data_IF_416257134921
#
_entry.id   IF_416257134921
#
_cell.length_a   1.000
_cell.length_b   1.000
_cell.length_c   1.000
_cell.angle_alpha   90.00
_cell.angle_beta   90.00
_cell.angle_gamma   90.00
#
_symmetry.space_group_name_H-M   'P 1'
#
loop_
_entity.id
_entity.type
_entity.pdbx_description
1 polymer ?
#
# COMPACT_ATOMS: atom_id res chain seq x y z
N UNK A 1 12.18 -14.98 -22.11
CA UNK A 1 10.70 -15.22 -21.86
C UNK A 1 10.20 -13.93 -21.80
N UNK A 2 9.07 -13.62 -22.55
CA UNK A 2 8.66 -12.28 -22.17
C UNK A 2 7.68 -12.27 -21.59
N UNK A 3 7.59 -11.25 -21.09
CA UNK A 3 6.45 -10.73 -19.48
C UNK A 3 5.36 -9.66 -19.83
N UNK A 4 4.44 -9.66 -19.59
CA UNK A 4 3.32 -8.39 -19.48
C UNK A 4 2.45 -8.14 -18.49
N UNK A 5 2.86 -7.64 -17.40
CA UNK A 5 2.15 -7.20 -16.14
C UNK A 5 1.23 -5.80 -16.75
N UNK A 6 0.31 -5.70 -15.90
CA UNK A 6 -0.77 -4.71 -16.18
C UNK A 6 -1.16 -4.15 -14.88
N UNK A 7 -0.96 -2.89 -14.78
CA UNK A 7 -0.96 -1.99 -13.92
C UNK A 7 0.30 -1.47 -13.57
N UNK A 8 0.59 -0.26 -13.00
CA UNK A 8 1.96 0.56 -12.30
C UNK A 8 1.69 0.75 -11.00
N UNK A 9 0.80 0.65 -10.61
CA UNK A 9 0.77 0.83 -8.75
C UNK A 9 1.91 0.46 -8.26
N UNK A 10 1.74 0.29 -6.95
CA UNK A 10 3.13 -0.34 -6.16
C UNK A 10 3.29 -2.30 -6.32
N UNK A 11 2.16 -2.90 -6.62
CA UNK A 11 2.06 -4.11 -6.78
C UNK A 11 2.61 -4.48 -8.28
N UNK A 12 2.32 -3.88 -9.11
CA UNK A 12 3.14 -3.77 -10.40
C UNK A 12 4.24 -3.47 -10.28
N UNK A 13 4.68 -2.62 -10.21
CA UNK A 13 5.94 -2.20 -10.01
C UNK A 13 7.12 -3.34 -9.51
N UNK A 14 6.50 -3.72 -8.12
CA UNK A 14 7.42 -4.46 -7.43
C UNK A 14 7.19 -6.06 -8.15
N UNK A 15 6.26 -6.56 -9.06
CA UNK A 15 6.12 -7.82 -9.31
C UNK A 15 6.86 -7.77 -10.68
N UNK A 16 6.89 -6.51 -11.39
CA UNK A 16 7.74 -6.33 -12.81
C UNK A 16 9.55 -6.01 -12.56
N UNK A 17 9.96 -5.57 -11.71
CA UNK A 17 10.89 -5.62 -10.95
C UNK A 17 11.51 -6.95 -10.47
N UNK A 18 10.85 -7.45 -10.46
CA UNK A 18 11.11 -9.27 -9.65
C UNK A 18 11.20 -10.11 -11.19
N UNK A 19 10.57 -9.69 -11.50
CA UNK A 19 10.95 -10.35 -12.95
C UNK A 19 11.81 -10.38 -13.78
N UNK A 20 12.11 -8.46 -14.16
CA UNK A 20 13.65 -8.02 -14.71
C UNK A 20 14.49 -8.65 -14.30
N UNK A 21 14.38 -8.18 -12.91
CA UNK A 21 16.04 -8.08 -12.25
C UNK A 21 16.53 -9.95 -12.05
N UNK A 22 15.25 -10.85 -12.43
CA UNK A 22 15.84 -12.19 -12.80
C UNK A 22 16.17 -12.76 -14.18
N UNK A 23 16.29 -11.74 -15.12
CA UNK A 23 16.83 -12.02 -16.23
C UNK A 23 15.24 -12.35 -17.36
N UNK A 24 14.02 -11.78 -17.06
CA UNK A 24 13.23 -11.82 -18.02
C UNK A 24 12.99 -10.22 -18.95
N UNK A 25 12.40 -10.33 -20.39
CA UNK A 25 12.10 -9.59 -20.50
C UNK A 25 10.19 -9.07 -20.09
N UNK A 26 10.61 -7.97 -19.51
CA UNK A 26 9.01 -7.26 -18.86
C UNK A 26 9.04 -6.07 -19.50
N UNK A 27 7.43 -5.78 -20.06
CA UNK A 27 6.78 -4.69 -20.44
C UNK A 27 5.97 -4.71 -19.32
N UNK A 28 5.41 -3.39 -18.77
CA UNK A 28 4.25 -2.76 -17.96
C UNK A 28 3.28 -2.42 -19.02
N UNK A 29 2.33 -2.75 -19.25
CA UNK A 29 1.27 -1.93 -19.72
C UNK A 29 0.03 -1.32 -18.84
N UNK A 30 0.10 0.18 -18.61
CA UNK A 30 -1.21 0.63 -17.63
C UNK A 30 -2.12 1.47 -18.09
N UNK A 31 -2.97 1.84 -17.39
CA UNK A 31 -3.94 2.82 -17.89
C UNK A 31 -2.90 4.60 -17.53
N UNK A 32 -2.40 4.28 -16.25
CA UNK A 32 -2.29 5.97 -15.77
C UNK A 32 -0.72 5.77 -15.15
N UNK A 33 0.36 7.21 -15.51
CA UNK A 33 1.89 6.68 -14.75
C UNK A 33 1.62 6.15 -13.42
N UNK A 34 2.57 5.27 -12.72
CA UNK A 34 2.96 5.51 -11.49
C UNK A 34 2.30 6.31 -10.12
N UNK A 35 2.46 7.69 -10.46
CA UNK A 35 2.41 8.77 -9.67
C UNK A 35 0.60 8.93 -9.60
N UNK A 36 0.31 8.60 -10.77
CA UNK A 36 -1.28 8.88 -10.42
C UNK A 36 -2.39 7.64 -10.19
N UNK A 37 -1.67 6.38 -9.55
CA UNK A 37 -2.43 4.82 -9.57
C UNK A 37 -3.03 5.29 -8.00
N UNK A 38 -3.61 4.44 -7.15
CA UNK A 38 -4.37 4.60 -5.87
C UNK A 38 -3.12 4.35 -4.91
N UNK A 39 -1.83 3.95 -5.92
CA UNK A 39 -0.64 3.95 -4.45
C UNK A 39 -0.04 5.49 -3.93
N UNK A 40 -0.07 6.29 -4.99
CA UNK A 40 0.19 7.19 -4.52
C UNK A 40 -0.29 7.93 -3.25
N UNK A 41 -1.54 7.76 -2.82
CA UNK A 41 -2.63 8.13 -1.78
C UNK A 41 -2.44 7.15 -0.60
N UNK A 42 -1.50 5.89 -0.64
CA UNK A 42 -1.25 4.88 0.94
C UNK A 42 -0.42 6.09 1.45
N UNK A 43 -0.75 6.40 2.85
CA UNK A 43 0.46 6.34 4.22
C UNK A 43 1.52 5.73 4.28
N UNK A 44 1.11 4.73 4.10
CA UNK A 44 2.22 3.40 4.02
C UNK A 44 3.19 3.53 5.13
N UNK A 45 3.11 3.23 6.24
CA UNK A 45 3.49 2.41 7.58
C UNK A 45 3.47 1.28 7.09
N UNK A 46 4.29 0.45 6.83
CA UNK A 46 4.40 -1.21 7.46
C UNK A 46 3.85 -2.01 8.07
N UNK A 47 2.46 -2.68 8.00
CA UNK A 47 1.60 -3.53 8.64
C UNK A 47 0.30 -3.74 7.38
N UNK A 48 0.65 -5.27 7.41
CA UNK A 48 -0.37 -6.05 6.35
C UNK A 48 -2.09 -5.53 7.00
N UNK A 49 -2.65 -4.44 7.49
CA UNK A 49 -4.08 -3.87 8.04
C UNK A 49 -4.82 -4.48 6.89
N UNK A 50 -6.09 -5.04 7.13
CA UNK A 50 -6.89 -4.94 6.14
C UNK A 50 -6.89 -5.88 4.89
N UNK A 51 -5.41 -6.46 5.03
CA UNK A 51 -5.13 -7.89 3.86
C UNK A 51 -6.20 -8.81 4.31
N UNK A 52 -6.58 -9.85 3.34
CA UNK A 52 -7.57 -11.05 3.60
C UNK A 52 -6.67 -12.12 3.24
N UNK A 53 -7.10 -13.16 3.64
CA UNK A 53 -6.18 -14.42 3.18
C UNK A 53 -5.68 -15.86 4.55
N UNK A 54 -5.00 -16.68 4.33
CA UNK A 54 -4.59 -17.43 5.20
C UNK A 54 -3.29 -16.44 6.30
N UNK A 55 -3.46 -16.58 7.54
CA UNK A 55 -2.39 -15.69 8.08
C UNK A 55 -0.88 -15.99 7.98
N UNK A 56 -0.61 -17.78 7.72
CA UNK A 56 0.89 -17.74 7.17
C UNK A 56 0.81 -17.42 6.23
N UNK A 57 0.79 -17.44 5.49
CA UNK A 57 1.06 -16.70 3.81
C UNK A 57 0.81 -15.32 3.87
N UNK A 58 -0.04 -14.62 4.58
CA UNK A 58 0.07 -13.32 4.66
C UNK A 58 1.56 -12.40 5.49
N UNK A 59 1.81 -13.58 6.73
CA UNK A 59 2.91 -13.61 7.34
C UNK A 59 4.25 -13.59 6.51
N UNK A 60 4.43 -14.43 5.63
CA UNK A 60 5.52 -14.75 4.94
C UNK A 60 6.10 -14.05 3.84
N UNK A 61 4.46 -13.15 2.98
CA UNK A 61 4.66 -12.00 2.31
C UNK A 61 5.28 -10.90 3.01
N UNK A 62 4.54 -10.14 4.30
CA UNK A 62 4.85 -9.73 4.99
C UNK A 62 6.50 -9.37 5.38
N UNK A 63 7.13 -10.62 5.44
CA UNK A 63 8.32 -10.82 5.94
C UNK A 63 9.05 -10.46 4.94
N UNK A 64 8.51 -10.83 3.70
CA UNK A 64 9.76 -10.42 2.52
C UNK A 64 9.50 -9.14 2.87
N UNK A 65 8.44 -8.23 2.68
CA UNK A 65 8.20 -6.79 2.62
C UNK A 65 8.91 -6.46 3.45
N UNK A 66 8.70 -6.82 4.89
CA UNK A 66 9.89 -5.86 6.04
C UNK A 66 11.12 -6.06 5.42
N UNK A 67 11.77 -7.01 4.60
CA UNK A 67 12.98 -7.35 4.93
C UNK A 67 13.50 -6.09 3.59
N UNK A 68 12.53 -6.37 2.86
CA UNK A 68 13.12 -5.76 1.36
C UNK A 68 12.88 -4.26 2.21
N UNK A 69 11.85 -3.58 2.71
CA UNK A 69 11.57 -1.92 2.67
C UNK A 69 12.39 -1.39 4.05
N UNK A 70 13.03 -2.63 4.77
CA UNK A 70 14.16 -2.12 5.22
C UNK A 70 15.19 -2.40 5.01
N UNK A 71 15.91 -2.87 4.49
CA UNK A 71 17.41 -2.78 3.32
C UNK A 71 17.38 -1.30 2.66
N UNK A 72 15.98 -1.08 2.04
CA UNK A 72 15.64 0.21 1.10
C UNK A 72 15.52 1.69 2.34
N UNK A 73 15.25 1.28 3.03
CA UNK A 73 15.41 2.70 4.26
C UNK A 73 17.12 2.74 4.62
N UNK A 74 18.05 2.34 4.04
CA UNK A 74 19.21 2.61 4.69
C UNK A 74 20.06 3.04 3.17
N UNK A 75 19.13 3.21 2.12
CA UNK A 75 19.67 3.17 0.26
C UNK A 75 18.94 5.36 0.10
N UNK A 76 19.86 5.95 0.01
CA UNK A 76 19.00 7.19 0.22
C UNK A 76 18.11 7.35 -1.41
N UNK A 77 17.34 8.26 -1.56
CA UNK A 77 16.42 8.60 -2.58
C UNK A 77 15.65 7.18 -2.79
N UNK A 78 15.11 6.36 -2.01
CA UNK A 78 14.18 5.49 -2.03
C UNK A 78 12.87 5.42 -1.48
N UNK A 79 12.77 6.82 -0.68
CA UNK A 79 11.30 7.24 -0.29
C UNK A 79 11.15 6.34 1.13
N UNK A 80 11.63 5.18 1.73
CA UNK A 80 11.66 4.89 2.90
C UNK A 80 12.50 5.01 3.73
N UNK A 81 11.80 4.67 4.97
CA UNK A 81 13.09 5.41 6.33
C UNK A 81 12.42 4.26 7.14
N UNK A 82 13.40 3.87 8.17
CA UNK A 82 12.30 3.36 9.50
C UNK A 82 11.80 4.50 10.45
N UNK A 83 10.82 4.40 10.90
CA UNK A 83 10.31 5.61 11.57
C UNK A 83 9.64 4.43 12.50
N UNK A 84 9.54 5.28 14.02
CA UNK A 84 8.73 4.83 15.20
C UNK A 84 7.81 5.68 15.40
N UNK A 85 7.12 4.95 16.40
CA UNK A 85 5.45 5.34 16.19
C UNK A 85 4.61 4.58 17.10
N UNK A 86 3.86 4.64 17.27
CA UNK A 86 2.81 4.22 18.27
C UNK A 86 1.27 3.81 17.26
N UNK A 87 0.44 2.88 17.63
CA UNK A 87 -0.91 2.68 18.00
C UNK A 87 -1.33 2.68 19.09
N UNK A 88 -2.78 3.15 20.07
CA UNK A 88 -3.01 3.84 20.62
C UNK A 88 -4.64 2.95 20.66
N UNK A 89 -5.58 3.24 21.73
CA UNK A 89 -7.02 2.91 21.64
C UNK A 89 -7.57 3.33 23.18
N UNK A 90 -8.35 3.59 23.56
CA UNK A 90 -9.14 4.09 24.78
C UNK A 90 -9.52 2.85 25.40
N UNK A 91 -9.39 1.89 24.72
CA UNK A 91 -9.84 0.06 24.92
C UNK A 91 -8.22 -0.51 25.40
N UNK A 92 -8.31 -1.78 26.37
CA UNK A 92 -7.81 -2.88 25.95
C UNK A 92 -7.28 -2.66 24.84
N UNK A 93 -5.91 -3.02 24.24
CA UNK A 93 -5.73 -3.49 22.86
C UNK A 93 -4.85 -4.32 23.02
N UNK A 94 -4.92 -5.41 21.85
CA UNK A 94 -4.21 -6.41 21.57
C UNK A 94 -3.74 -6.43 20.15
N UNK A 95 -1.92 -6.59 20.63
CA UNK A 95 -1.58 -6.61 19.10
C UNK A 95 -1.87 -7.26 17.94
N UNK A 96 -1.60 -6.89 16.68
CA UNK A 96 -2.08 -7.65 15.73
C UNK A 96 -1.01 -8.85 15.63
N UNK A 97 -1.27 -9.74 15.08
CA UNK A 97 -0.41 -11.38 14.69
C UNK A 97 0.72 -10.89 14.31
N UNK A 98 0.51 -10.08 12.73
CA UNK A 98 1.55 -10.17 12.42
C UNK A 98 2.89 -8.78 12.74
N UNK A 99 2.85 -8.27 14.25
CA UNK A 99 3.54 -7.47 15.06
C UNK A 99 4.94 -8.43 15.27
N UNK A 100 4.45 -9.61 15.19
CA UNK A 100 5.63 -10.66 15.79
C UNK A 100 6.61 -10.63 15.12
N UNK A 101 6.72 -10.32 13.82
CA UNK A 101 7.74 -9.66 13.12
C UNK A 101 8.71 -8.42 13.27
N UNK A 102 7.90 -7.97 14.33
CA UNK A 102 9.09 -6.46 14.96
C UNK A 102 9.44 -6.77 16.01
N UNK A 103 10.72 -6.49 16.06
CA UNK A 103 12.10 -6.88 16.98
C UNK A 103 11.72 -6.11 18.46
N UNK A 104 11.49 -4.82 18.76
CA UNK A 104 11.40 -3.85 19.01
C UNK A 104 9.78 -3.24 19.48
N UNK A 105 8.71 -3.77 19.05
CA UNK A 105 7.46 -3.93 19.80
C UNK A 105 7.30 -4.12 21.43
N UNK A 106 6.35 -3.49 21.84
CA UNK A 106 6.66 -2.74 22.98
C UNK A 106 5.46 -2.06 23.77
N UNK A 107 4.28 -2.39 25.18
CA UNK A 107 3.39 -1.69 25.21
C UNK A 107 3.94 -0.14 25.42
N UNK A 108 2.75 0.80 25.37
CA UNK A 108 3.28 2.08 26.05
C UNK A 108 2.97 1.98 27.28
N UNK A 109 4.64 3.26 27.57
CA UNK A 109 4.45 4.04 28.53
C UNK A 109 3.59 5.29 28.99
N UNK A 110 2.70 5.52 30.15
CA UNK A 110 1.39 5.89 30.31
C UNK A 110 1.34 7.49 29.59
N UNK A 111 2.96 7.60 29.54
CA UNK A 111 3.45 9.65 29.13
C UNK A 111 3.48 9.80 27.90
N UNK A 112 3.31 8.26 27.21
CA UNK A 112 3.38 8.39 25.49
C UNK A 112 1.88 7.94 24.82
N UNK A 113 1.04 8.07 26.09
CA UNK A 113 -0.21 7.88 25.55
C UNK A 113 -0.89 9.43 25.25
N UNK A 114 -1.35 9.88 24.20
CA UNK A 114 -2.66 11.57 24.16
C UNK A 114 -3.37 11.14 25.29
N UNK A 115 -3.87 12.01 25.75
CA UNK A 115 -4.63 12.37 26.50
C UNK A 115 -5.91 11.83 26.44
N UNK A 116 -6.88 10.82 27.50
CA UNK A 116 -8.22 9.76 26.86
C UNK A 116 -7.90 8.77 26.24
N UNK A 117 -6.28 8.55 26.02
CA UNK A 117 -6.39 7.20 25.66
C UNK A 117 -5.30 6.04 26.70
N UNK A 118 -6.03 4.82 26.51
CA UNK A 118 -5.63 3.81 27.97
C UNK A 118 -4.45 2.52 27.90
N UNK A 119 -4.57 2.91 26.03
CA UNK A 119 -3.59 1.15 25.93
C UNK A 119 -2.90 1.81 24.70
N UNK A 120 -2.02 0.94 24.52
CA UNK A 120 -0.92 1.42 23.03
C UNK A 120 0.16 0.42 22.96
N UNK A 121 0.70 0.45 21.61
CA UNK A 121 1.87 -0.52 21.13
C UNK A 121 2.58 0.63 20.71
N UNK A 122 4.16 0.75 21.08
CA UNK A 122 5.25 1.26 20.31
C UNK A 122 6.09 0.47 19.97
N UNK A 123 6.85 0.32 18.07
CA UNK A 123 7.42 0.44 17.32
C UNK A 123 8.23 0.88 16.66
N UNK A 124 8.80 0.51 15.81
CA UNK A 124 9.65 0.83 14.85
C UNK A 124 9.16 0.18 13.26
N UNK A 125 8.75 0.67 12.17
CA UNK A 125 8.58 -0.07 10.97
C UNK A 125 9.17 0.93 9.92
N UNK A 126 8.87 0.19 8.60
CA UNK A 126 9.31 1.11 7.43
C UNK A 126 8.01 2.12 6.68
N UNK A 127 8.24 3.39 7.00
CA UNK A 127 7.54 4.63 6.72
C UNK A 127 7.94 5.03 5.08
N UNK A 128 7.04 4.44 4.35
CA UNK A 128 7.40 4.83 2.44
C UNK A 128 6.71 6.42 2.25
N UNK A 129 7.16 7.14 1.71
CA UNK A 129 6.85 8.45 1.10
C UNK A 129 6.83 8.30 0.09
N UNK A 130 5.32 7.58 -0.47
CA UNK A 130 4.78 7.01 -1.74
C UNK A 130 5.29 7.58 -3.01
N UNK A 131 4.84 9.17 -3.55
CA UNK A 131 5.63 9.97 -4.61
C UNK A 131 6.92 9.62 -4.93
N UNK A 132 8.14 9.58 -3.92
CA UNK A 132 9.60 9.06 -4.24
C UNK A 132 9.44 7.77 -4.36
N UNK A 133 9.02 6.96 -3.51
CA UNK A 133 9.29 5.23 -3.77
C UNK A 133 8.31 5.34 -5.01
N UNK A 134 7.33 5.28 -5.52
CA UNK A 134 6.91 4.79 -7.19
C UNK A 134 7.90 5.32 -8.45
N UNK A 135 8.64 6.68 -7.58
CA UNK A 135 9.29 7.13 -8.82
C UNK A 135 10.91 6.31 -8.77
N UNK A 136 11.51 6.12 -7.69
CA UNK A 136 12.24 5.10 -7.17
C UNK A 136 12.05 3.53 -7.70
N UNK A 137 10.63 2.96 -7.63
CA UNK A 137 10.38 1.69 -8.44
C UNK A 137 10.75 1.73 -10.14
N UNK A 138 10.20 3.15 -10.51
CA UNK A 138 10.13 3.54 -12.04
C UNK A 138 11.44 3.21 -12.04
N UNK A 139 12.50 4.01 -11.66
CA UNK A 139 13.53 3.95 -12.27
C UNK A 139 14.35 2.62 -12.13
N UNK A 140 14.60 1.70 -10.94
CA UNK A 140 14.50 0.79 -10.90
C UNK A 140 14.34 -0.50 -11.74
N UNK A 141 12.61 0.05 -12.22
CA UNK A 141 12.60 -1.21 -13.33
C UNK A 141 13.02 -0.79 -14.51
N UNK A 142 13.23 0.40 -14.63
CA UNK A 142 13.72 0.80 -16.37
C UNK A 142 14.98 0.32 -16.49
N UNK A 143 16.15 0.58 -14.99
CA UNK A 143 17.48 0.63 -15.31
C UNK A 143 17.48 -1.28 -15.54
N UNK A 144 16.34 -2.11 -14.74
CA UNK A 144 16.51 -3.43 -15.05
C UNK A 144 15.94 -3.77 -16.79
N UNK A 145 16.15 -2.71 -17.10
CA UNK A 145 15.61 -2.86 -18.74
C UNK A 145 14.42 -3.16 -18.89
N UNK A 146 13.25 -2.89 -18.42
CA UNK A 146 12.16 -3.00 -18.05
C UNK A 146 11.40 -1.40 -19.15
N UNK A 147 9.89 -1.93 -19.26
CA UNK A 147 9.46 -1.44 -20.44
C UNK A 147 8.10 -0.85 -19.90
N UNK A 148 7.83 0.78 -19.90
CA UNK A 148 6.52 1.05 -19.67
C UNK A 148 5.67 1.64 -20.43
N UNK A 149 4.41 1.27 -20.44
CA UNK A 149 3.33 1.51 -21.52
C UNK A 149 2.67 2.42 -21.01
N UNK A 150 2.07 3.73 -20.74
CA UNK A 150 0.52 3.98 -20.60
C UNK A 150 -0.22 3.84 -22.16
N UNK A 151 -1.13 2.47 -21.97
CA UNK A 151 -2.00 1.92 -22.75
C UNK A 151 -3.10 1.28 -21.86
N UNK A 152 -4.05 1.81 -21.98
CA UNK A 152 -4.98 1.40 -21.28
C UNK A 152 -5.21 0.03 -21.69
N UNK A 153 -5.80 -0.86 -20.69
CA UNK A 153 -6.35 -2.41 -21.16
C UNK A 153 -7.57 -2.29 -20.76
N UNK A 154 -8.86 -2.43 -22.26
CA UNK A 154 -10.14 -2.71 -21.46
C UNK A 154 -10.65 -4.02 -21.86
N UNK A 155 -10.12 -5.01 -21.83
CA UNK A 155 -10.18 -6.29 -21.27
C UNK A 155 -8.76 -7.27 -21.17
N UNK A 156 -8.65 -8.27 -20.06
CA UNK A 156 -7.80 -9.11 -20.43
C UNK A 156 -7.79 -10.41 -21.31
N UNK A 157 -9.10 -10.72 -21.99
CA UNK A 157 -9.08 -11.65 -23.32
C UNK A 157 -8.39 -11.03 -24.09
N UNK A 158 -8.07 -9.75 -25.01
CA UNK A 158 -7.55 -9.36 -25.41
C UNK A 158 -5.89 -9.18 -25.91
N UNK A 159 -5.02 -9.76 -24.49
CA UNK A 159 -4.23 -9.96 -24.27
C UNK A 159 -3.65 -11.27 -24.27
N UNK A 160 -4.77 -12.38 -24.34
CA UNK A 160 -4.37 -13.96 -24.86
C UNK A 160 -3.46 -13.59 -26.27
N UNK A 161 -2.07 -14.38 -25.71
CA UNK A 161 -1.25 -14.66 -26.89
C UNK A 161 -0.28 -13.48 -27.19
N UNK A 162 -0.30 -12.17 -26.46
CA UNK A 162 0.55 -11.16 -26.12
C UNK A 162 1.99 -11.27 -25.58
N UNK A 163 1.51 -12.32 -24.77
CA UNK A 163 2.84 -12.85 -23.66
C UNK A 163 2.85 -14.07 -23.56
N UNK A 164 3.80 -15.04 -23.16
CA UNK A 164 3.99 -16.38 -22.83
C UNK A 164 3.73 -15.98 -21.14
N UNK A 165 3.78 -15.14 -20.83
CA UNK A 165 3.18 -14.78 -18.98
C UNK A 165 2.22 -12.86 -19.28
N UNK A 166 1.61 -13.08 -18.70
CA UNK A 166 0.44 -12.22 -18.31
C UNK A 166 -0.15 -12.28 -17.00
N UNK A 167 0.27 -10.94 -15.88
CA UNK A 167 0.60 -10.35 -14.50
C UNK A 167 -0.85 -9.42 -14.64
N UNK A 168 -2.10 -9.68 -13.90
CA UNK A 168 -2.73 -8.60 -13.71
C UNK A 168 -2.80 -8.14 -12.60
N UNK A 169 -1.90 -6.80 -12.52
CA UNK A 169 -1.87 -6.19 -11.20
C UNK A 169 -2.74 -4.67 -11.14
N UNK A 170 -3.75 -4.79 -11.61
CA UNK A 170 -4.55 -3.36 -12.12
C UNK A 170 -5.19 -3.29 -10.73
N UNK A 171 -5.37 -3.79 -9.41
CA UNK A 171 -5.43 -3.41 -8.15
C UNK A 171 -7.08 -3.11 -8.37
N UNK A 172 -7.77 -2.35 -8.42
CA UNK A 172 -9.40 -1.91 -7.79
C UNK A 172 -10.09 -1.98 -9.36
N UNK A 173 -9.11 -1.86 -10.21
CA UNK A 173 -9.57 -1.76 -11.86
C UNK A 173 -9.83 -3.43 -12.50
N UNK A 174 -9.64 -4.45 -11.40
CA UNK A 174 -9.67 -5.86 -12.08
C UNK A 174 -11.21 -6.20 -11.49
N UNK A 175 -11.77 -5.09 -10.95
CA UNK A 175 -12.98 -5.32 -10.59
C UNK A 175 -14.01 -5.24 -12.24
N UNK A 176 -13.30 -4.36 -13.18
CA UNK A 176 -14.05 -4.89 -14.58
C UNK A 176 -13.19 -5.44 -15.49
N UNK A 177 -11.39 -5.76 -15.50
CA UNK A 177 -11.15 -6.76 -16.27
C UNK A 177 -11.23 -8.10 -15.65
N UNK A 178 -11.90 -8.39 -14.66
CA UNK A 178 -12.09 -9.54 -14.25
C UNK A 178 -13.21 -9.65 -13.59
N UNK A 179 -14.52 -10.66 -14.06
CA UNK A 179 -15.33 -10.58 -13.44
C UNK A 179 -15.45 -11.47 -11.69
N UNK A 180 -14.79 -10.39 -10.89
CA UNK A 180 -14.71 -10.79 -9.29
C UNK A 180 -15.61 -9.97 -8.67
N UNK A 181 -16.75 -10.80 -8.80
CA UNK A 181 -17.36 -10.42 -7.21
C UNK A 181 -17.40 -9.94 -5.94
N UNK A 182 -15.79 -10.68 -5.57
CA UNK A 182 -15.66 -10.53 -4.43
C UNK A 182 -14.65 -9.38 -4.05
N UNK A 183 -14.19 -8.58 -5.70
CA UNK A 183 -13.47 -7.52 -5.06
C UNK A 183 -14.28 -6.11 -5.14
N UNK A 184 -13.81 -5.59 -3.61
CA UNK A 184 -14.78 -4.40 -3.17
C UNK A 184 -13.90 -3.03 -3.14
N UNK A 185 -13.93 -1.92 -3.60
CA UNK A 185 -13.42 -0.66 -3.64
C UNK A 185 -13.27 -0.18 -2.14
N UNK A 186 -12.53 -0.05 -1.39
CA UNK A 186 -12.66 1.21 -0.25
C UNK A 186 -12.03 2.28 -0.09
N UNK A 187 -12.54 3.11 -0.71
CA UNK A 187 -12.62 4.56 -0.44
C UNK A 187 -11.78 5.33 0.35
N UNK A 188 -10.67 5.74 -0.06
CA UNK A 188 -9.86 6.51 1.21
C UNK A 188 -9.24 7.80 0.76
N UNK A 189 -9.97 8.94 1.75
CA UNK A 189 -9.64 10.06 1.43
C UNK A 189 -8.56 10.39 2.60
N UNK A 190 -7.42 11.00 1.90
CA UNK A 190 -6.31 11.60 3.09
C UNK A 190 -5.80 13.06 2.85
N UNK A 191 -5.90 13.43 3.85
CA UNK A 191 -5.27 14.98 3.65
C UNK A 191 -3.64 15.33 3.84
N UNK A 192 -2.87 16.16 2.90
CA UNK A 192 -1.23 16.89 3.06
C UNK A 192 -1.25 17.86 4.07
N UNK A 193 -0.54 18.01 4.88
CA UNK A 193 -0.37 19.10 5.83
C UNK A 193 0.91 19.29 6.06
N UNK A 194 1.62 20.65 6.19
CA UNK A 194 2.87 20.92 6.95
C UNK A 194 2.80 20.20 7.96
N UNK A 195 4.05 19.80 7.83
CA UNK A 195 4.49 19.17 9.76
C UNK A 195 4.83 20.05 10.38
N UNK A 196 4.18 20.06 12.00
CA UNK A 196 4.89 21.01 12.88
C UNK A 196 6.00 20.78 13.98
N UNK A 197 6.88 19.93 12.78
CA UNK A 197 7.66 19.07 13.33
C UNK A 197 7.60 18.01 14.51
N UNK A 198 6.34 16.93 13.80
CA UNK A 198 5.94 15.65 14.23
C UNK A 198 6.98 14.46 13.57
N UNK A 199 7.56 14.01 14.08
CA UNK A 199 8.17 12.89 13.88
C UNK A 199 8.09 11.35 13.76
N UNK A 200 7.32 10.75 14.96
CA UNK A 200 6.91 9.59 15.14
C UNK A 200 5.09 9.56 14.42
N UNK A 201 4.85 8.37 13.86
CA UNK A 201 3.27 8.06 13.09
C UNK A 201 2.53 7.58 13.95
N UNK A 202 1.44 8.14 14.22
CA UNK A 202 0.50 7.31 15.31
C UNK A 202 -0.96 6.80 14.60
N UNK A 203 -1.37 5.52 15.24
CA UNK A 203 -2.43 5.21 14.04
C UNK A 203 -3.50 5.32 15.42
N UNK A 204 -4.93 5.43 15.65
CA UNK A 204 -5.86 5.17 16.60
C UNK A 204 -6.52 3.91 16.44
N UNK A 205 -6.39 2.91 17.27
CA UNK A 205 -7.13 1.81 17.05
C UNK A 205 -8.51 1.90 17.12
N UNK A 206 -9.21 2.64 17.72
CA UNK A 206 -10.73 2.25 17.88
C UNK A 206 -11.44 2.81 17.07
N UNK A 207 -12.12 1.80 16.67
CA UNK A 207 -13.37 1.57 15.57
C UNK A 207 -14.77 2.86 15.59
N UNK A 208 -14.06 3.45 14.23
CA UNK A 208 -15.40 4.58 14.10
C UNK A 208 -15.81 5.21 12.73
N UNK A 209 -16.29 3.67 11.92
CA UNK A 209 -16.35 3.56 10.99
C UNK A 209 -17.01 4.75 10.14
N UNK A 210 -17.10 5.72 8.95
CA UNK A 210 -16.13 5.12 7.66
C UNK A 210 -14.42 5.82 8.43
N UNK A 211 -14.43 6.64 9.60
CA UNK A 211 -13.09 7.15 9.97
C UNK A 211 -12.48 6.06 10.51
N UNK A 212 -10.67 6.43 9.95
CA UNK A 212 -9.92 5.47 10.61
C UNK A 212 -8.82 7.26 11.04
N UNK A 213 -8.29 7.70 12.30
CA UNK A 213 -7.35 8.34 12.44
C UNK A 213 -6.08 7.73 12.60
N UNK A 214 -5.07 8.71 11.77
CA UNK A 214 -3.89 8.10 11.67
C UNK A 214 -2.86 9.74 11.02
N UNK A 215 -1.51 9.35 11.55
CA UNK A 215 -0.51 10.61 11.46
C UNK A 215 0.58 9.81 11.22
N UNK A 216 1.00 9.83 9.91
CA UNK A 216 2.19 9.61 9.18
C UNK A 216 2.94 10.86 8.59
N UNK A 217 4.26 10.88 9.43
CA UNK A 217 5.35 12.81 8.95
C UNK A 217 5.82 12.11 7.97
N UNK A 218 6.14 12.73 6.99
CA UNK A 218 7.38 12.54 5.67
C UNK A 218 8.04 13.92 5.33
N UNK A 219 9.14 13.96 7.06
CA UNK A 219 9.96 15.30 6.75
C UNK A 219 8.91 16.55 6.91
N UNK A 220 9.21 17.81 6.05
CA UNK A 220 8.48 18.56 5.93
C UNK A 220 6.76 18.42 5.70
N UNK A 221 6.46 17.46 5.27
CA UNK A 221 4.88 17.13 5.12
C UNK A 221 4.46 16.05 5.94
N UNK A 222 3.31 16.00 6.39
CA UNK A 222 2.54 15.04 6.96
C UNK A 222 1.33 14.74 6.81
N UNK A 223 0.90 13.12 6.31
CA UNK A 223 -0.55 12.72 6.12
C UNK A 223 -1.32 12.43 7.14
N UNK A 224 -2.11 13.28 6.94
CA UNK A 224 -3.40 12.85 8.00
C UNK A 224 -4.28 11.97 7.49
N UNK A 225 -4.95 10.87 7.93
CA UNK A 225 -6.18 9.92 7.73
C UNK A 225 -7.12 9.70 8.52
N UNK A 226 -7.88 9.52 7.72
CA UNK A 226 -9.07 8.82 6.77
C UNK A 226 -9.81 8.55 6.95
N UNK A 227 -10.26 8.03 5.59
CA UNK A 227 -11.71 7.15 5.47
C UNK A 227 -11.55 6.10 5.16
N UNK A 228 -12.50 5.07 5.29
CA UNK A 228 -12.74 3.51 4.81
C UNK A 228 -14.15 3.45 4.50
N UNK A 229 -14.13 3.96 3.45
CA UNK A 229 -15.87 3.61 2.97
C UNK A 229 -16.04 2.69 1.90
N UNK A 230 -16.37 1.64 1.78
CA UNK A 230 -16.65 0.03 1.40
C UNK A 230 -18.16 0.95 0.31
N UNK A 231 -17.59 -0.41 -0.57
CA UNK A 231 -18.22 -0.02 -2.20
C UNK A 231 -18.50 1.15 -2.90
N UNK A 232 -17.55 2.63 -2.24
CA UNK A 232 -17.83 4.04 -3.07
C UNK A 232 -16.61 3.69 -3.75
N UNK A 233 -16.81 4.18 -5.12
CA UNK A 233 -15.78 4.58 -6.25
C UNK A 233 -15.33 5.74 -6.56
N UNK A 234 -16.11 6.77 -5.74
CA UNK A 234 -15.71 8.20 -5.97
C UNK A 234 -14.07 8.66 -5.64
N UNK A 235 -13.40 9.20 -6.86
CA UNK A 235 -12.09 9.66 -6.75
C UNK A 235 -11.70 10.95 -5.89
N UNK A 236 -13.16 12.29 -6.45
CA UNK A 236 -12.97 12.95 -6.12
C UNK A 236 -12.73 13.47 -4.53
N UNK A 237 -11.94 14.72 -3.97
CA UNK A 237 -11.71 14.80 -2.73
C UNK A 237 -12.79 15.72 -2.52
N UNK A 238 -13.59 15.48 -1.11
CA UNK A 238 -14.46 16.22 -0.32
C UNK A 238 -13.82 17.60 0.59
N UNK A 239 -14.23 18.27 0.73
CA UNK A 239 -14.03 19.76 1.43
C UNK A 239 -14.44 19.03 2.91
N UNK A 240 -15.56 18.74 2.84
CA UNK A 240 -16.36 18.29 4.32
C UNK A 240 -15.46 17.10 4.64
N UNK A 241 -15.31 15.98 4.20
CA UNK A 241 -14.63 15.17 4.90
C UNK A 241 -13.39 15.41 5.13
N UNK A 242 -12.19 16.44 4.25
CA UNK A 242 -11.18 17.00 4.62
C UNK A 242 -11.36 18.12 6.28
N UNK A 243 -11.59 18.73 6.58
CA UNK A 243 -12.52 19.07 7.67
C UNK A 243 -12.07 18.52 8.57
N UNK A 244 -12.73 17.41 8.28
CA UNK A 244 -13.38 15.93 9.89
C UNK A 244 -12.13 15.60 10.06
N UNK A 245 -11.52 14.84 9.26
CA UNK A 245 -9.71 14.18 9.10
C UNK A 245 -8.95 15.28 10.03
N UNK A 246 -8.90 16.41 9.79
CA UNK A 246 -8.27 17.65 10.29
C UNK A 246 -8.24 17.11 11.77
N UNK A 247 -9.83 17.25 11.81
CA UNK A 247 -10.56 17.90 13.35
C UNK A 247 -10.21 16.31 13.69
N UNK A 248 -10.35 15.78 13.24
CA UNK A 248 -9.72 14.21 14.22
C UNK A 248 -8.21 14.29 14.55
N UNK A 249 -7.60 14.20 13.57
CA UNK A 249 -6.07 14.43 13.96
C UNK A 249 -5.61 15.28 14.85
N UNK A 250 -6.02 16.42 14.84
CA UNK A 250 -6.14 17.99 15.78
C UNK A 250 -6.43 17.44 17.31
N UNK A 251 -7.61 16.66 17.38
CA UNK A 251 -7.93 15.96 18.78
C UNK A 251 -7.02 14.78 19.35
N UNK A 252 -6.43 14.29 18.61
CA UNK A 252 -5.22 13.68 18.90
C UNK A 252 -3.71 14.06 19.19
N UNK A 253 -3.83 15.05 18.57
CA UNK A 253 -2.35 15.67 18.15
C UNK A 253 -2.61 17.21 18.23
N UNK A 254 -2.56 17.60 19.22
CA UNK A 254 -2.88 19.52 19.11
C UNK A 254 -1.95 20.17 18.34
N UNK A 255 -1.01 19.59 18.25
CA UNK A 255 0.79 20.71 17.47
C UNK A 255 -0.03 21.04 15.91
N UNK A 256 -0.68 20.06 15.60
CA UNK A 256 -1.81 20.19 13.99
C UNK A 256 -2.47 20.93 13.84
N UNK A 257 -2.82 21.51 14.88
CA UNK A 257 -3.69 23.02 14.97
C UNK A 257 -2.73 23.98 14.42
N UNK A 258 -3.76 25.04 12.50
CA UNK A 258 -3.65 25.73 12.09
C UNK A 258 -2.41 24.91 11.67
N UNK A 259 -1.89 23.75 10.95
CA UNK A 259 -1.10 23.52 10.10
C UNK A 259 -2.02 23.87 9.02
N UNK A 260 -0.87 24.23 7.93
CA UNK A 260 -1.19 24.79 6.29
C UNK A 260 -1.45 23.51 5.10
N UNK A 261 -2.52 23.03 5.07
CA UNK A 261 -2.91 22.18 4.28
C UNK A 261 -2.55 22.52 3.17
N UNK A 262 -1.63 21.65 2.09
CA UNK A 262 -0.61 21.41 1.04
C UNK A 262 -1.79 20.37 0.13
N UNK A 263 -2.80 20.15 0.58
CA UNK A 263 -3.45 19.00 -0.45
C UNK A 263 -4.10 18.01 -0.03
N UNK A 264 -4.87 17.29 -0.74
CA UNK A 264 -5.87 15.77 -0.58
C UNK A 264 -5.13 14.96 -1.86
N UNK A 265 -5.76 13.61 -1.32
CA UNK A 265 -5.06 12.11 -2.08
C UNK A 265 -6.56 11.58 -1.99
N UNK A 266 -7.11 11.04 -2.83
CA UNK A 266 -8.40 9.77 -2.59
C UNK A 266 -7.57 8.55 -3.10
N UNK A 267 -8.14 7.59 -2.88
CA UNK A 267 -7.07 5.87 -3.60
C UNK A 267 -8.82 4.89 -3.32
N UNK A 268 -8.60 3.93 -3.86
CA UNK A 268 -9.63 2.91 -4.05
C UNK A 268 -8.55 1.89 -3.43
N UNK A 269 -8.64 1.11 -2.28
CA UNK A 269 -8.22 -0.10 -1.48
C UNK A 269 -8.81 -0.87 -2.53
N UNK A 270 -8.21 -2.05 -3.06
CA UNK A 270 -8.54 -3.15 -3.40
C UNK A 270 -8.77 -4.43 -2.57
N UNK A 271 -10.12 -3.93 -1.95
CA UNK A 271 -10.30 -5.31 -0.96
C UNK A 271 -10.45 -6.30 -1.27
N UNK A 272 -10.02 -7.32 -0.88
CA UNK A 272 -10.93 -8.78 -0.85
C UNK A 272 -10.86 -9.79 0.09
N UNK A 273 -11.64 -10.84 0.42
CA UNK A 273 -11.59 -11.50 1.70
C UNK A 273 -10.58 -12.38 1.99
N UNK A 274 -9.46 -12.56 0.54
CA UNK A 274 -8.71 -13.05 -0.02
C UNK A 274 -7.85 -12.57 -1.21
N UNK A 275 -6.34 -11.93 -0.71
CA UNK A 275 -5.48 -11.63 -1.62
C UNK A 275 -5.56 -12.82 -2.66
N UNK A 276 -5.78 -12.16 -4.24
CA UNK A 276 -5.56 -13.10 -5.27
C UNK A 276 -4.03 -13.14 -5.93
N UNK A 277 -3.78 -14.41 -4.96
CA UNK A 277 -2.37 -14.92 -5.93
C UNK A 277 -2.45 -15.68 -6.19
N UNK A 278 -2.64 -16.28 -7.44
CA UNK A 278 -2.65 -17.51 -8.63
C UNK A 278 -2.87 -17.50 -9.57
N UNK A 279 -2.53 -18.23 -10.40
CA UNK A 279 -2.00 -18.91 -12.05
C UNK A 279 -3.62 -19.17 -12.42
N UNK A 280 -3.88 -19.21 -14.00
CA UNK A 280 -4.65 -19.98 -14.91
C UNK A 280 -4.56 -19.88 -16.45
N UNK A 281 -4.51 -20.76 -16.97
CA UNK A 281 -4.35 -21.37 -18.10
C UNK A 281 -4.76 -19.79 -19.23
N UNK A 282 -4.09 -18.99 -19.69
CA UNK A 282 -4.44 -17.85 -20.55
C UNK A 282 -3.87 -17.99 -22.04
N UNK A 283 -4.99 -18.27 -22.90
CA UNK A 283 -4.40 -18.68 -24.46
C UNK A 283 -3.15 -20.21 -24.46
N UNK A 284 -2.14 -19.86 -25.14
CA UNK A 284 -1.10 -20.85 -24.99
C UNK A 284 -0.42 -20.15 -23.74
N UNK A 285 -0.41 -19.22 -22.69
CA UNK A 285 0.27 -18.98 -21.77
C UNK A 285 0.17 -19.28 -20.48
N UNK A 286 -0.06 -18.48 -19.45
CA UNK A 286 -0.62 -18.32 -18.15
C UNK A 286 -0.92 -17.08 -17.76
N UNK A 287 -1.89 -17.07 -17.00
CA UNK A 287 -2.30 -15.25 -16.50
C UNK A 287 -2.13 -15.46 -14.76
N UNK A 288 -1.42 -15.20 -14.18
CA UNK A 288 -1.37 -14.83 -13.29
C UNK A 288 -2.17 -13.50 -12.51
N UNK A 289 -2.49 -13.91 -11.44
CA UNK A 289 -3.70 -13.14 -10.85
C UNK A 289 -2.83 -12.03 -9.58
N UNK A 290 -2.39 -10.91 -9.20
CA UNK A 290 -1.93 -10.22 -8.08
C UNK A 290 -2.54 -9.04 -7.76
N UNK A 291 -3.81 -8.85 -6.77
CA UNK A 291 -4.77 -8.04 -6.53
C UNK A 291 -5.31 -8.07 -5.47
N UNK A 292 -6.00 -7.72 -4.76
CA UNK A 292 -7.09 -7.66 -3.95
C UNK A 292 -6.63 -7.52 -2.19
N UNK A 293 -5.10 -6.42 -2.45
CA UNK A 293 -4.23 -6.76 -1.36
C UNK A 293 -4.98 -5.62 0.01
N UNK A 294 -6.38 -5.08 -0.28
CA UNK A 294 -6.86 -3.84 0.69
C UNK A 294 -5.65 -2.97 1.18
N UNK A 295 -5.61 -2.92 2.14
CA UNK A 295 -4.70 -2.01 2.74
C UNK A 295 -3.00 -2.13 3.14
N UNK A 296 -2.72 -3.74 3.10
CA UNK A 296 -1.64 -3.99 3.15
C UNK A 296 -0.46 -3.95 1.98
N UNK A 297 -0.87 -3.22 0.55
CA UNK A 297 -0.29 -3.72 -0.63
C UNK A 297 0.93 -3.50 -0.60
N UNK A 298 1.18 -2.42 -0.20
CA UNK A 298 2.87 -2.21 0.22
C UNK A 298 3.66 -2.92 0.71
N UNK A 299 2.73 -3.53 2.21
CA UNK A 299 3.81 -4.28 2.73
C UNK A 299 3.58 -5.58 2.21
N UNK A 300 2.99 -6.32 1.34
CA UNK A 300 3.07 -7.42 1.14
C UNK A 300 3.93 -7.65 -0.46
N UNK A 301 3.55 -6.94 -1.54
CA UNK A 301 3.46 -6.39 -2.82
C UNK A 301 4.98 -7.32 -3.08
N UNK A 302 6.41 -7.22 -2.49
CA UNK A 302 7.11 -8.00 -2.44
C UNK A 302 7.72 -9.13 -2.06
N UNK A 303 6.84 -9.65 -1.55
CA UNK A 303 6.59 -11.32 -0.92
C UNK A 303 5.40 -11.89 -2.10
N UNK A 304 4.72 -11.33 -2.73
CA UNK A 304 3.78 -11.36 -3.17
C UNK A 304 4.53 -11.62 -5.33
N UNK A 305 5.22 -10.72 -5.12
CA UNK A 305 6.32 -10.75 -6.56
C UNK A 305 7.12 -11.39 -6.52
N UNK A 306 8.00 -12.13 -5.33
CA UNK A 306 9.13 -13.08 -5.22
C UNK A 306 8.13 -14.52 -5.31
N UNK A 307 7.29 -14.58 -5.13
CA UNK A 307 6.36 -16.03 -5.14
C UNK A 307 6.08 -16.29 -6.56
N UNK A 308 5.70 -15.00 -7.54
CA UNK A 308 5.29 -15.24 -8.90
C UNK A 308 6.66 -15.68 -9.47
N UNK A 309 7.97 -14.41 -9.23
CA UNK A 309 9.10 -14.88 -10.17
C UNK A 309 9.95 -16.17 -9.77
N UNK A 310 9.37 -16.53 -8.39
CA UNK A 310 10.00 -18.24 -8.24
C UNK A 310 9.32 -19.12 -9.03
N UNK A 311 7.85 -19.04 -9.34
CA UNK A 311 6.73 -19.96 -9.74
C UNK A 311 7.13 -19.82 -11.84
N UNK A 312 7.14 -18.29 -12.02
CA UNK A 312 7.86 -18.23 -13.66
C UNK A 312 9.07 -18.86 -13.90
N UNK A 313 9.70 -18.96 -12.91
CA UNK A 313 11.18 -19.00 -13.26
C UNK A 313 11.46 -20.80 -13.31
N UNK A 314 10.50 -21.63 -12.23
CA UNK A 314 10.61 -22.63 -12.38
C UNK A 314 9.93 -24.20 -13.20
#
# INVERSE_FOLDING_TARGET
>A
MDVLVIGAGAVGLTTAISLAEAGLSVTIRTAEPPEQTTSVAAGAVWGPVKAGGPPDRLLAWGRTGLEVLSALAAEPGTGVRIAAGREVSRAPLEPYYWTKLLPDLRPCEPSELPNGFSGGWHYTAPLVTMPVYLGYLRARFERAGGKLEVSPVDSLTELAGAAPVVVNCSGAAAFGLVPDPAMVPVRGQVVIAANPGIEEFLINRDPEPPWIVYLFPHGDTILLGGTNDEGNWDTEPSPEVAERIVAGCVGIEPRLRGAEILGHRVGLRPWRPEVRLEAEPFGDGVLWHNYGHGGGGISLSWGCAAEIARSVLS
#
